data_IF_616858381377
#
_entry.id   IF_616858381377
#
_cell.length_a   1.000
_cell.length_b   1.000
_cell.length_c   1.000
_cell.angle_alpha   90.00
_cell.angle_beta   90.00
_cell.angle_gamma   90.00
#
_symmetry.space_group_name_H-M   'P 1'
#
loop_
_entity.id
_entity.type
_entity.pdbx_description
1 polymer ?
#
# COMPACT_ATOMS: atom_id res chain seq x y z
N UNK A 1 -29.67 55.19 80.45
CA UNK A 1 -30.28 56.55 80.42
C UNK A 1 -31.09 56.76 79.03
N UNK A 2 -32.59 56.59 79.63
CA UNK A 2 -33.27 57.26 80.17
C UNK A 2 -34.45 58.24 78.52
N UNK A 3 -35.22 57.37 78.72
CA UNK A 3 -36.22 57.81 78.25
C UNK A 3 -37.09 58.10 77.51
N UNK A 4 -38.47 57.75 77.13
CA UNK A 4 -39.80 57.67 77.08
C UNK A 4 -40.56 58.55 75.93
N UNK A 5 -41.18 57.50 75.13
CA UNK A 5 -42.91 57.78 75.21
C UNK A 5 -43.50 58.83 74.53
N UNK A 6 -44.38 58.68 73.86
CA UNK A 6 -45.86 58.75 73.99
C UNK A 6 -46.88 58.92 73.13
N UNK A 7 -47.25 58.14 72.57
CA UNK A 7 -48.54 57.78 72.56
C UNK A 7 -49.48 58.88 71.84
N UNK A 8 -50.11 58.63 71.25
CA UNK A 8 -51.67 59.27 70.91
C UNK A 8 -52.36 59.15 69.82
N UNK A 9 -53.33 57.93 69.67
CA UNK A 9 -54.27 58.10 69.53
C UNK A 9 -54.73 59.17 68.58
N UNK A 10 -55.71 58.90 67.38
CA UNK A 10 -56.76 59.24 66.84
C UNK A 10 -57.23 58.78 65.60
N UNK A 11 -58.21 57.75 65.52
CA UNK A 11 -59.94 57.45 65.59
C UNK A 11 -60.36 57.70 63.86
N UNK A 12 -60.56 57.06 63.33
CA UNK A 12 -61.76 56.62 62.67
C UNK A 12 -62.25 57.74 61.62
N UNK A 13 -61.66 57.19 60.33
CA UNK A 13 -62.68 57.58 59.13
C UNK A 13 -62.71 56.28 58.46
N UNK A 14 -63.77 55.18 58.52
CA UNK A 14 -64.25 53.73 57.67
C UNK A 14 -64.95 54.79 56.78
N UNK A 15 -64.26 54.77 55.64
CA UNK A 15 -64.57 54.80 54.18
C UNK A 15 -64.92 53.86 53.68
N UNK A 16 -66.33 53.09 53.54
CA UNK A 16 -66.46 51.97 52.72
C UNK A 16 -66.34 52.50 51.64
N UNK A 17 -65.28 53.00 50.82
CA UNK A 17 -65.28 52.24 48.86
C UNK A 17 -65.25 51.07 48.57
N UNK A 18 -66.66 50.32 48.54
CA UNK A 18 -66.38 49.17 47.60
C UNK A 18 -65.98 49.82 46.20
N UNK A 19 -64.85 49.68 45.94
CA UNK A 19 -64.60 49.46 44.51
C UNK A 19 -64.95 48.46 43.88
N UNK A 20 -66.09 47.69 43.43
CA UNK A 20 -66.60 47.25 42.60
C UNK A 20 -65.06 47.68 41.53
N UNK A 21 -64.04 46.51 42.27
CA UNK A 21 -63.00 46.21 41.11
C UNK A 21 -63.52 45.06 40.32
N UNK A 22 -64.94 45.42 39.52
CA UNK A 22 -65.29 44.81 37.82
C UNK A 22 -63.56 44.08 37.72
N UNK A 23 -63.82 42.96 37.95
CA UNK A 23 -62.22 42.36 37.17
C UNK A 23 -62.74 41.66 35.86
N UNK A 24 -63.41 42.55 34.77
CA UNK A 24 -63.68 42.39 33.71
C UNK A 24 -62.12 41.21 33.27
N UNK A 25 -62.15 40.13 33.61
CA UNK A 25 -61.21 39.50 33.26
C UNK A 25 -61.15 39.65 31.70
N UNK A 26 -60.75 40.43 30.93
CA UNK A 26 -60.62 40.63 29.60
C UNK A 26 -60.02 38.90 29.04
N UNK A 27 -60.99 37.97 28.75
CA UNK A 27 -60.56 37.10 28.43
C UNK A 27 -59.50 37.03 27.56
N UNK A 28 -58.18 36.71 27.30
CA UNK A 28 -57.30 37.06 26.48
C UNK A 28 -57.82 36.23 25.66
N UNK A 29 -58.01 36.37 23.90
CA UNK A 29 -58.17 35.28 22.85
C UNK A 29 -57.26 35.56 22.09
N UNK A 30 -55.59 35.94 22.67
CA UNK A 30 -54.18 35.44 22.13
C UNK A 30 -54.43 33.71 22.43
N UNK A 31 -53.99 33.16 21.47
CA UNK A 31 -53.57 32.00 20.86
C UNK A 31 -52.07 31.45 21.66
N UNK A 32 -52.38 30.21 21.39
CA UNK A 32 -51.03 29.09 22.43
C UNK A 32 -50.54 28.96 20.88
N UNK A 33 -49.12 29.13 20.63
CA UNK A 33 -48.58 28.62 19.65
C UNK A 33 -47.65 27.52 20.25
N UNK A 34 -47.77 26.01 19.10
CA UNK A 34 -47.23 24.85 19.68
C UNK A 34 -46.38 24.83 17.87
N UNK A 35 -44.83 24.22 18.06
CA UNK A 35 -44.54 23.56 17.11
C UNK A 35 -43.89 22.26 17.36
N UNK A 36 -43.86 21.44 16.31
CA UNK A 36 -43.45 19.90 16.49
C UNK A 36 -41.93 20.16 15.34
N UNK A 37 -41.28 19.33 15.12
CA UNK A 37 -41.02 19.14 13.34
C UNK A 37 -40.63 17.38 13.48
N UNK A 38 -40.21 16.36 12.57
CA UNK A 38 -40.39 14.98 12.51
C UNK A 38 -39.26 14.58 12.61
N UNK A 39 -38.01 15.30 12.51
CA UNK A 39 -36.37 15.20 13.00
C UNK A 39 -36.02 16.35 13.57
N UNK A 40 -35.44 16.24 14.67
CA UNK A 40 -34.20 17.68 15.08
C UNK A 40 -32.90 17.53 14.87
N UNK A 41 -32.60 16.66 14.34
CA UNK A 41 -31.16 16.72 13.64
C UNK A 41 -31.34 15.51 12.75
N UNK A 42 -30.80 16.65 11.16
CA UNK A 42 -30.24 16.26 9.82
C UNK A 42 -28.99 16.49 9.57
N UNK A 43 -29.40 16.22 7.94
CA UNK A 43 -27.63 16.49 7.64
C UNK A 43 -28.47 17.53 6.33
N UNK A 44 -27.61 18.52 6.12
CA UNK A 44 -27.88 20.13 5.13
C UNK A 44 -27.85 19.28 3.71
N UNK A 45 -28.85 19.67 3.28
CA UNK A 45 -29.56 19.61 1.82
C UNK A 45 -31.09 18.13 2.65
N UNK A 46 -31.01 17.83 3.66
CA UNK A 46 -32.62 17.24 4.20
C UNK A 46 -33.51 17.87 4.17
N UNK A 47 -35.19 17.43 3.76
CA UNK A 47 -35.83 18.23 4.30
C UNK A 47 -36.80 17.26 5.51
N UNK A 48 -37.29 18.69 6.56
CA UNK A 48 -37.15 18.74 7.92
C UNK A 48 -39.03 19.17 7.60
N UNK A 49 -40.00 18.59 8.09
CA UNK A 49 -41.36 18.71 8.15
C UNK A 49 -41.45 19.25 9.66
N UNK A 50 -42.31 20.08 9.39
CA UNK A 50 -42.47 20.91 10.60
C UNK A 50 -44.52 20.85 10.80
N UNK A 51 -44.71 20.47 11.79
CA UNK A 51 -46.54 20.70 12.46
C UNK A 51 -46.79 21.54 13.81
N UNK A 52 -47.67 22.54 13.45
CA UNK A 52 -48.01 23.85 14.03
C UNK A 52 -49.44 22.97 14.95
N UNK A 53 -50.37 22.37 14.24
CA UNK A 53 -51.87 21.73 13.95
C UNK A 53 -52.23 21.63 15.62
N UNK A 54 -51.14 21.37 16.27
CA UNK A 54 -51.40 21.83 18.03
C UNK A 54 -51.65 22.69 18.66
N UNK A 55 -51.34 24.01 17.80
CA UNK A 55 -51.79 25.17 18.22
C UNK A 55 -53.03 25.74 18.34
N UNK A 56 -53.66 25.97 19.50
CA UNK A 56 -55.34 26.62 20.00
C UNK A 56 -55.43 28.07 20.18
N UNK A 57 -56.55 27.85 19.93
CA UNK A 57 -57.06 29.88 20.21
C UNK A 57 -57.98 29.95 21.35
N UNK A 58 -58.35 30.60 21.86
CA UNK A 58 -59.62 30.81 22.86
C UNK A 58 -61.34 31.13 21.98
N UNK A 59 -62.08 29.94 22.46
CA UNK A 59 -63.31 30.72 21.58
C UNK A 59 -63.85 31.73 21.96
N UNK A 60 -64.75 32.66 21.12
CA UNK A 60 -65.16 32.30 19.60
C UNK A 60 -63.89 32.45 18.55
N UNK A 61 -62.23 32.49 18.94
CA UNK A 61 -61.88 32.90 17.69
C UNK A 61 -60.80 31.73 17.09
N UNK A 62 -60.51 31.74 15.86
CA UNK A 62 -60.39 30.76 15.29
C UNK A 62 -58.90 31.37 14.65
N UNK A 63 -58.24 30.41 14.62
CA UNK A 63 -56.63 30.26 13.78
C UNK A 63 -56.67 30.33 12.66
N UNK A 64 -56.08 31.44 11.82
CA UNK A 64 -56.59 31.62 10.19
C UNK A 64 -54.89 32.00 9.56
N UNK A 65 -53.71 32.30 10.41
CA UNK A 65 -52.71 32.11 9.70
C UNK A 65 -51.49 31.36 10.72
N UNK A 66 -50.38 30.61 10.00
CA UNK A 66 -49.02 30.53 10.41
C UNK A 66 -48.02 31.19 9.50
N UNK A 67 -47.21 31.90 10.79
CA UNK A 67 -45.64 32.72 10.00
C UNK A 67 -44.28 32.29 10.32
N UNK A 68 -43.98 31.12 9.59
CA UNK A 68 -42.29 30.37 9.84
C UNK A 68 -41.42 31.58 8.98
N UNK A 69 -40.50 31.04 10.18
CA UNK A 69 -38.97 31.70 10.61
C UNK A 69 -38.10 30.22 10.19
N UNK A 70 -37.42 29.93 9.30
CA UNK A 70 -36.18 28.90 9.40
C UNK A 70 -35.05 29.04 10.47
N UNK A 71 -34.81 30.42 10.83
CA UNK A 71 -33.83 31.17 10.80
C UNK A 71 -31.98 31.05 9.80
N UNK A 72 -32.66 31.09 8.78
CA UNK A 72 -31.47 31.43 7.90
C UNK A 72 -32.36 32.68 6.59
N UNK A 73 -33.24 33.12 7.37
CA UNK A 73 -34.04 34.56 6.75
C UNK A 73 -34.92 34.20 5.44
N UNK A 74 -35.05 33.03 5.63
CA UNK A 74 -36.51 32.73 4.83
C UNK A 74 -37.85 32.58 5.44
N UNK A 75 -38.77 33.25 4.95
CA UNK A 75 -39.88 32.98 5.56
C UNK A 75 -40.63 32.39 4.71
N UNK A 76 -41.81 31.87 5.89
CA UNK A 76 -43.42 31.01 4.84
C UNK A 76 -44.55 31.63 5.65
N UNK A 77 -45.35 31.68 5.26
CA UNK A 77 -46.94 31.79 5.36
C UNK A 77 -47.22 30.67 4.98
N UNK A 78 -48.35 30.07 6.34
CA UNK A 78 -49.19 28.88 5.43
C UNK A 78 -50.53 28.97 6.07
N UNK A 79 -51.73 28.65 5.87
CA UNK A 79 -53.22 28.06 6.44
C UNK A 79 -53.21 27.25 7.31
N UNK A 80 -52.32 26.13 6.57
CA UNK A 80 -52.74 24.86 7.48
C UNK A 80 -52.01 24.41 8.61
N UNK A 81 -51.16 25.20 9.31
CA UNK A 81 -50.11 24.98 10.19
C UNK A 81 -49.47 23.59 9.81
N UNK A 82 -48.85 23.26 8.57
CA UNK A 82 -47.84 22.25 8.01
C UNK A 82 -47.21 22.98 7.03
N UNK A 83 -45.75 22.89 6.93
CA UNK A 83 -44.72 23.16 6.39
C UNK A 83 -43.40 22.34 6.42
N UNK A 84 -42.51 22.46 5.39
CA UNK A 84 -41.51 22.23 5.41
C UNK A 84 -40.06 22.71 5.19
N UNK A 85 -38.86 22.60 5.33
CA UNK A 85 -37.86 23.34 4.78
C UNK A 85 -36.63 22.44 4.66
N UNK A 86 -35.46 22.83 4.10
CA UNK A 86 -34.14 22.39 3.79
C UNK A 86 -33.53 23.13 3.71
N UNK A 87 -32.56 22.96 4.88
CA UNK A 87 -31.27 23.55 5.52
C UNK A 87 -30.23 23.57 4.75
N UNK A 88 -29.51 24.74 4.39
CA UNK A 88 -29.18 24.73 3.82
C UNK A 88 -27.21 25.65 4.09
N UNK A 89 -27.48 25.55 5.80
CA UNK A 89 -26.17 25.96 6.56
C UNK A 89 -25.81 24.75 7.35
N UNK A 90 -25.02 24.36 8.08
CA UNK A 90 -24.83 23.43 9.09
C UNK A 90 -24.69 24.45 10.19
N UNK A 91 -25.00 24.07 11.36
CA UNK A 91 -25.30 24.26 12.84
C UNK A 91 -26.77 24.33 13.35
N UNK A 92 -26.99 24.93 13.99
CA UNK A 92 -28.06 24.67 14.96
C UNK A 92 -28.77 26.73 14.25
N UNK A 93 -30.21 25.70 14.26
CA UNK A 93 -31.09 26.84 13.49
C UNK A 93 -32.29 26.42 14.53
N UNK A 94 -32.99 28.34 14.94
CA UNK A 94 -34.05 28.02 15.71
C UNK A 94 -35.27 28.52 14.76
N UNK A 95 -35.95 27.25 14.83
CA UNK A 95 -36.85 27.62 13.40
C UNK A 95 -38.42 28.24 14.72
N UNK A 96 -38.92 29.49 14.19
CA UNK A 96 -40.14 30.20 15.07
C UNK A 96 -41.09 29.83 13.93
N UNK A 97 -42.21 29.64 14.71
CA UNK A 97 -44.00 29.90 14.25
C UNK A 97 -44.65 30.76 14.80
N UNK A 98 -45.30 31.65 14.61
CA UNK A 98 -45.93 32.92 14.40
C UNK A 98 -47.58 32.98 14.36
N UNK A 99 -48.34 31.94 15.45
CA UNK A 99 -49.85 31.88 15.25
C UNK A 99 -50.33 33.16 14.90
N UNK A 100 -51.33 32.99 14.33
CA UNK A 100 -52.26 34.19 14.43
C UNK A 100 -53.85 33.69 14.08
N UNK A 101 -54.52 34.40 15.20
CA UNK A 101 -56.02 34.41 14.76
C UNK A 101 -56.85 34.98 14.00
N UNK A 102 -58.17 35.10 13.68
CA UNK A 102 -58.97 35.79 12.89
C UNK A 102 -59.07 37.31 13.65
N UNK A 103 -58.49 37.51 14.49
CA UNK A 103 -58.86 39.06 15.27
C UNK A 103 -57.00 39.69 15.24
N UNK A 104 -56.11 38.77 14.60
CA UNK A 104 -54.83 39.69 14.61
C UNK A 104 -54.02 39.26 15.65
N UNK A 105 -54.31 38.84 16.86
CA UNK A 105 -53.75 38.46 18.26
C UNK A 105 -52.70 37.56 17.53
N UNK A 106 -51.89 37.49 18.52
CA UNK A 106 -50.50 36.41 17.88
C UNK A 106 -49.93 35.44 19.07
N UNK A 107 -49.17 34.39 18.79
CA UNK A 107 -48.16 33.80 20.02
C UNK A 107 -47.26 32.99 19.02
N UNK A 108 -46.00 32.94 19.76
CA UNK A 108 -45.10 32.51 19.08
C UNK A 108 -44.27 30.96 19.97
N UNK A 109 -44.03 29.69 18.87
CA UNK A 109 -43.50 28.93 19.59
C UNK A 109 -41.93 28.61 18.44
N UNK A 110 -41.40 27.85 19.30
CA UNK A 110 -39.91 27.92 18.50
C UNK A 110 -39.08 26.62 19.27
N UNK A 111 -38.80 25.55 17.84
CA UNK A 111 -37.62 24.65 17.88
C UNK A 111 -36.36 24.82 17.34
N UNK A 112 -35.49 23.88 17.77
CA UNK A 112 -34.06 24.29 17.52
C UNK A 112 -33.36 22.90 16.67
N UNK A 113 -33.45 23.22 15.38
CA UNK A 113 -32.98 22.19 14.10
C UNK A 113 -31.84 21.78 14.28
N UNK A 114 -30.72 20.74 14.37
CA UNK A 114 -29.46 20.75 14.35
C UNK A 114 -29.06 20.30 13.04
N UNK A 115 -28.41 21.13 12.02
CA UNK A 115 -27.92 20.70 10.75
C UNK A 115 -26.20 19.98 10.75
N UNK A 116 -26.63 18.89 10.43
CA UNK A 116 -24.85 18.67 10.30
C UNK A 116 -24.19 18.65 8.71
N UNK A 117 -23.32 18.58 9.08
CA UNK A 117 -22.26 18.66 7.38
C UNK A 117 -21.64 17.65 7.63
N UNK A 118 -21.15 17.13 6.27
CA UNK A 118 -20.08 16.16 5.97
C UNK A 118 -18.31 16.83 6.18
N UNK A 119 -17.47 15.69 7.40
CA UNK A 119 -16.38 16.31 6.98
C UNK A 119 -15.52 17.15 5.82
N UNK A 120 -14.69 18.41 6.26
CA UNK A 120 -14.00 19.14 5.05
C UNK A 120 -12.24 18.15 5.08
N UNK A 121 -12.18 17.20 4.14
CA UNK A 121 -11.43 16.56 3.99
C UNK A 121 -9.49 17.95 3.50
N UNK A 122 -8.70 17.67 4.00
CA UNK A 122 -7.50 18.23 3.66
C UNK A 122 -6.50 17.39 3.07
N UNK A 123 -5.81 16.80 2.15
CA UNK A 123 -4.81 16.09 1.91
C UNK A 123 -3.54 16.98 1.89
N UNK A 124 -2.67 16.54 2.55
CA UNK A 124 -1.23 16.67 2.09
C UNK A 124 -0.22 15.88 1.93
N UNK A 125 0.57 15.87 0.59
CA UNK A 125 1.15 14.57 0.37
C UNK A 125 2.12 14.97 -0.80
N UNK A 126 3.31 14.21 -1.19
CA UNK A 126 4.12 14.25 -2.31
C UNK A 126 3.41 14.37 -3.97
N UNK A 127 3.77 15.44 -4.80
CA UNK A 127 2.78 14.93 -6.00
C UNK A 127 3.44 13.73 -6.52
N UNK A 128 4.92 13.15 -6.46
CA UNK A 128 5.62 12.13 -6.93
C UNK A 128 6.68 11.56 -5.59
N UNK A 129 6.83 10.68 -6.08
CA UNK A 129 7.87 9.42 -4.81
C UNK A 129 8.87 9.05 -5.99
N UNK A 130 9.52 8.39 -5.70
CA UNK A 130 11.03 7.09 -6.37
C UNK A 130 10.32 5.67 -5.89
N UNK A 131 10.82 4.96 -7.08
CA UNK A 131 9.72 3.23 -6.39
C UNK A 131 10.90 2.97 -5.12
N UNK A 132 10.40 2.75 -4.04
CA UNK A 132 10.78 2.03 -3.00
C UNK A 132 11.16 3.50 -1.95
N UNK A 133 10.91 4.24 -2.22
CA UNK A 133 10.77 5.37 -1.06
C UNK A 133 9.23 5.72 -0.09
N UNK A 134 9.27 6.25 1.08
CA UNK A 134 7.98 6.00 1.46
C UNK A 134 7.58 7.66 1.57
N UNK A 135 6.44 7.41 1.03
CA UNK A 135 5.48 8.50 1.27
C UNK A 135 4.78 8.73 2.48
N UNK A 136 4.38 10.06 2.65
CA UNK A 136 3.16 10.31 3.70
C UNK A 136 2.27 10.92 2.91
N UNK A 137 0.96 10.00 3.44
CA UNK A 137 0.11 11.04 2.93
C UNK A 137 -0.89 11.31 4.19
N UNK A 138 -0.87 13.19 4.48
CA UNK A 138 -1.98 13.39 5.91
C UNK A 138 -2.89 14.46 5.85
N UNK A 139 -4.15 13.47 6.73
CA UNK A 139 -5.30 14.21 6.57
C UNK A 139 -5.88 14.70 7.66
N UNK A 140 -4.44 14.77 8.47
CA UNK A 140 -4.93 15.46 10.06
C UNK A 140 -5.54 17.16 10.56
N UNK A 141 -5.51 17.34 8.79
CA UNK A 141 -5.65 18.92 9.05
C UNK A 141 -7.57 18.80 8.60
N UNK A 142 -8.13 17.96 7.92
CA UNK A 142 -9.24 17.67 8.17
C UNK A 142 -10.11 17.79 9.27
N UNK A 143 -11.20 18.43 9.37
CA UNK A 143 -12.04 18.86 10.51
C UNK A 143 -13.67 19.02 10.08
N UNK A 144 -14.67 18.62 11.11
CA UNK A 144 -15.80 19.00 11.03
C UNK A 144 -16.38 20.30 11.73
N UNK A 145 -16.94 21.40 10.42
CA UNK A 145 -17.02 22.66 10.60
C UNK A 145 -18.20 23.20 11.64
N UNK A 146 -18.97 22.09 12.09
CA UNK A 146 -19.78 21.71 13.75
C UNK A 146 -18.87 21.02 15.11
N UNK A 147 -17.72 21.01 14.56
CA UNK A 147 -16.60 20.74 15.87
C UNK A 147 -17.50 18.82 16.25
N UNK A 148 -16.26 18.19 16.09
CA UNK A 148 -15.97 17.00 16.77
C UNK A 148 -15.10 16.61 16.12
N UNK A 149 -15.20 15.05 16.44
CA UNK A 149 -14.08 14.13 15.92
C UNK A 149 -14.34 14.16 14.81
N UNK A 150 -13.15 13.29 14.29
CA UNK A 150 -13.23 13.14 12.54
C UNK A 150 -12.68 11.44 12.75
N UNK A 151 -13.18 10.67 11.66
CA UNK A 151 -12.61 9.35 11.69
C UNK A 151 -12.17 9.12 10.57
N UNK A 152 -11.10 8.22 9.85
CA UNK A 152 -10.71 8.35 8.57
C UNK A 152 -10.66 6.51 8.25
N UNK A 153 -11.33 6.50 6.67
CA UNK A 153 -11.20 5.35 6.32
C UNK A 153 -10.37 5.63 4.91
N UNK A 154 -8.92 4.59 5.00
CA UNK A 154 -7.96 4.73 3.67
C UNK A 154 -8.13 3.07 2.68
N UNK A 155 -8.61 3.48 1.32
CA UNK A 155 -8.28 2.37 0.36
C UNK A 155 -6.85 3.21 0.22
N UNK A 156 -6.27 2.18 -0.13
CA UNK A 156 -4.23 2.47 -0.68
C UNK A 156 -4.08 2.26 -2.14
N UNK A 157 -5.30 1.55 -2.98
CA UNK A 157 -4.81 0.68 -3.79
C UNK A 157 -6.73 0.71 -4.27
N UNK A 158 -6.54 1.07 -5.50
CA UNK A 158 -8.25 1.64 -5.86
C UNK A 158 -8.40 0.46 -6.96
N UNK A 159 -7.12 -0.42 -7.33
CA UNK A 159 -6.64 -1.74 -8.65
C UNK A 159 -7.28 -2.95 -7.68
N UNK A 160 -7.07 -2.76 -6.72
CA UNK A 160 -6.43 -4.29 -5.55
C UNK A 160 -8.35 -4.66 -4.73
N UNK A 161 -9.09 -5.35 -4.69
CA UNK A 161 -10.00 -6.03 -3.95
C UNK A 161 -9.37 -6.77 -2.88
N UNK A 162 -8.92 -6.36 -1.81
CA UNK A 162 -8.04 -6.67 -0.37
C UNK A 162 -9.59 -7.40 0.54
N UNK A 163 -10.75 -7.32 0.35
CA UNK A 163 -11.89 -7.58 1.08
C UNK A 163 -12.39 -9.08 0.65
N UNK A 164 -12.34 -8.83 -0.91
CA UNK A 164 -13.00 -9.55 -1.67
C UNK A 164 -14.22 -9.84 -1.92
N UNK A 165 -15.01 -8.69 -1.69
CA UNK A 165 -16.78 -8.59 -2.02
C UNK A 165 -16.52 -8.41 -3.65
N UNK A 166 -15.38 -8.37 -4.54
CA UNK A 166 -16.17 -7.88 -5.77
C UNK A 166 -15.73 -6.43 -6.32
N UNK A 167 -15.65 -5.32 -5.41
CA UNK A 167 -15.46 -3.75 -5.51
C UNK A 167 -13.87 -3.26 -4.93
N UNK A 168 -12.89 -2.94 -5.68
CA UNK A 168 -11.83 -2.74 -5.28
C UNK A 168 -11.85 -1.42 -4.26
N UNK A 169 -12.83 -0.63 -4.62
CA UNK A 169 -13.18 0.70 -4.34
C UNK A 169 -13.19 0.67 -2.75
N UNK A 170 -13.39 -0.27 -1.77
CA UNK A 170 -14.47 0.43 -0.87
C UNK A 170 -13.26 -0.31 0.07
N UNK A 171 -12.17 -0.65 0.11
CA UNK A 171 -11.24 -1.80 0.97
C UNK A 171 -11.35 -0.40 2.65
N UNK A 172 -11.17 -1.44 3.64
CA UNK A 172 -10.17 -0.49 4.38
C UNK A 172 -8.91 -1.22 5.06
N UNK A 173 -7.99 0.05 4.20
CA UNK A 173 -6.75 -0.75 4.28
C UNK A 173 -6.28 -0.07 5.97
N UNK A 174 -6.28 1.29 6.39
CA UNK A 174 -5.67 2.23 7.37
C UNK A 174 -7.01 2.66 8.02
N UNK A 175 -6.85 3.38 9.47
CA UNK A 175 -7.98 4.24 10.10
C UNK A 175 -6.82 5.11 10.49
N UNK A 176 -6.07 5.45 10.78
CA UNK A 176 -5.46 6.44 11.07
C UNK A 176 -5.43 7.88 10.44
N UNK A 177 -5.29 9.23 10.76
CA UNK A 177 -5.16 10.88 10.45
C UNK A 177 -4.30 10.53 9.09
N UNK A 178 -2.96 9.96 9.52
CA UNK A 178 -1.58 10.14 8.65
C UNK A 178 -1.20 8.65 8.19
N UNK A 179 -1.11 8.19 7.04
CA UNK A 179 -0.54 7.01 6.59
C UNK A 179 0.90 7.23 5.70
N UNK A 180 1.44 6.08 5.93
CA UNK A 180 2.56 5.86 5.38
C UNK A 180 2.56 4.54 3.76
N UNK A 181 3.07 5.07 3.10
CA UNK A 181 3.08 4.54 1.40
C UNK A 181 4.47 4.31 0.93
N UNK A 182 4.43 2.93 0.21
CA UNK A 182 6.06 2.95 -0.33
C UNK A 182 5.57 1.97 -1.72
N UNK A 183 5.65 2.21 -2.76
CA UNK A 183 5.94 1.50 -4.22
C UNK A 183 6.78 0.79 -4.68
N UNK A 184 6.95 -0.72 -5.25
CA UNK A 184 8.06 -1.25 -6.05
C UNK A 184 8.18 -1.01 -7.33
N UNK A 185 6.89 -0.43 -7.68
CA UNK A 185 6.62 -0.45 -9.14
C UNK A 185 6.31 0.88 -9.51
N UNK A 186 6.63 1.64 -10.80
CA UNK A 186 6.68 2.68 -11.44
C UNK A 186 5.49 2.39 -12.17
N UNK A 187 4.74 3.87 -11.75
CA UNK A 187 3.07 4.53 -12.14
C UNK A 187 2.71 5.52 -11.33
N UNK A 188 1.10 5.82 -11.88
CA UNK A 188 0.16 6.41 -11.21
C UNK A 188 -0.27 5.53 -9.94
N UNK A 189 -0.20 5.42 -9.15
CA UNK A 189 -0.99 5.14 -7.79
C UNK A 189 -1.64 6.12 -7.31
N UNK A 190 -3.25 5.07 -6.94
CA UNK A 190 -4.26 6.16 -6.95
C UNK A 190 -4.98 4.98 -5.27
N UNK A 191 -5.37 6.14 -4.67
CA UNK A 191 -5.94 5.68 -3.48
C UNK A 191 -7.31 6.06 -3.17
N UNK A 192 -7.75 6.59 -2.23
CA UNK A 192 -9.09 7.39 -1.40
C UNK A 192 -9.32 7.20 0.07
N UNK A 193 -9.55 7.96 0.39
CA UNK A 193 -9.81 8.43 1.77
C UNK A 193 -11.59 8.86 2.48
N UNK A 194 -11.56 8.49 2.89
CA UNK A 194 -13.48 8.53 3.51
C UNK A 194 -13.04 9.07 4.75
N UNK A 195 -13.33 10.44 5.29
CA UNK A 195 -13.57 10.95 6.75
C UNK A 195 -15.03 10.80 7.04
N UNK A 196 -15.26 10.49 8.26
CA UNK A 196 -16.61 10.26 8.73
C UNK A 196 -16.54 10.98 10.03
N UNK A 197 -17.86 11.87 10.36
CA UNK A 197 -17.86 12.59 11.46
C UNK A 197 -18.62 12.05 12.60
N UNK A 198 -18.67 12.49 13.91
CA UNK A 198 -19.16 12.20 15.01
C UNK A 198 -20.48 11.58 15.09
N UNK A 199 -21.16 12.18 13.66
CA UNK A 199 -22.84 12.05 13.48
C UNK A 199 -23.25 10.76 12.85
N UNK A 200 -21.73 10.42 12.07
CA UNK A 200 -21.80 9.57 10.44
C UNK A 200 -21.69 9.93 9.11
N UNK A 201 -22.21 11.58 9.14
CA UNK A 201 -21.71 12.25 8.06
C UNK A 201 -20.82 12.06 7.03
N UNK A 202 -20.24 11.63 5.85
CA UNK A 202 -19.10 10.81 5.57
C UNK A 202 -19.43 12.17 4.18
N UNK A 203 -17.17 12.56 4.08
CA UNK A 203 -16.63 13.29 2.86
C UNK A 203 -15.77 11.94 2.25
N UNK A 204 -15.86 11.86 1.01
CA UNK A 204 -14.72 10.80 -0.18
C UNK A 204 -14.00 11.78 -0.38
N UNK A 205 -12.53 11.34 -0.89
CA UNK A 205 -11.33 12.40 -1.15
C UNK A 205 -10.78 11.28 -2.47
N UNK A 206 -10.38 10.93 -3.29
CA UNK A 206 -9.61 10.32 -4.35
C UNK A 206 -7.93 11.02 -4.47
N UNK A 207 -7.31 10.39 -4.38
CA UNK A 207 -5.53 10.96 -4.19
C UNK A 207 -4.54 10.12 -5.50
N UNK A 208 -3.44 10.68 -5.73
CA UNK A 208 -3.02 10.06 -7.01
C UNK A 208 -1.31 10.44 -6.11
N UNK A 209 -0.74 9.19 -6.61
CA UNK A 209 0.80 9.65 -6.21
C UNK A 209 1.54 9.12 -7.44
N UNK A 210 2.00 9.67 -8.53
CA UNK A 210 3.30 9.81 -9.57
C UNK A 210 4.20 8.78 -8.78
N UNK A 211 4.42 7.58 -9.21
CA UNK A 211 5.92 6.81 -8.62
C UNK A 211 6.96 6.65 -9.96
N UNK A 212 8.23 7.17 -9.65
CA UNK A 212 8.65 7.24 -10.99
C UNK A 212 9.98 6.35 -10.98
N UNK A 213 10.18 5.88 -11.77
CA UNK A 213 11.77 5.35 -12.09
C UNK A 213 12.87 5.53 -11.39
N UNK A 214 13.91 4.95 -10.22
CA UNK A 214 15.41 5.14 -10.24
C UNK A 214 16.04 5.47 -11.40
N UNK A 215 17.46 5.93 -11.48
CA UNK A 215 18.39 5.89 -12.11
C UNK A 215 19.42 5.52 -11.55
N UNK A 216 20.29 4.40 -12.71
CA UNK A 216 21.43 3.27 -11.87
C UNK A 216 22.17 3.79 -13.21
N UNK A 217 23.69 3.61 -12.51
CA UNK A 217 24.84 3.48 -13.50
C UNK A 217 25.14 1.65 -13.41
N UNK A 218 25.82 1.19 -14.77
CA UNK A 218 25.75 -0.40 -14.76
C UNK A 218 27.09 -0.39 -15.06
N UNK A 219 28.18 -1.09 -14.38
CA UNK A 219 29.23 -1.47 -14.57
C UNK A 219 29.55 -2.81 -14.31
N UNK A 220 30.24 -3.64 -15.76
CA UNK A 220 30.85 -4.97 -15.07
C UNK A 220 31.90 -5.38 -15.30
N UNK A 221 31.96 -5.76 -14.26
CA UNK A 221 32.86 -6.22 -13.75
C UNK A 221 33.24 -8.18 -13.85
N UNK A 222 35.11 -8.16 -14.38
CA UNK A 222 35.28 -9.57 -14.98
C UNK A 222 35.70 -9.92 -13.79
N UNK A 223 35.43 -11.23 -13.60
CA UNK A 223 35.89 -12.10 -12.37
C UNK A 223 36.38 -13.41 -13.08
N UNK A 224 37.58 -14.10 -12.80
CA UNK A 224 37.91 -15.32 -12.83
C UNK A 224 37.76 -16.45 -11.77
N UNK A 225 37.11 -17.24 -11.75
CA UNK A 225 36.83 -18.31 -10.77
C UNK A 225 37.74 -19.85 -11.01
N UNK A 226 38.34 -20.63 -10.41
CA UNK A 226 39.07 -21.70 -10.54
C UNK A 226 38.27 -22.72 -9.40
N UNK A 227 38.07 -23.86 -9.66
CA UNK A 227 37.69 -25.00 -9.10
C UNK A 227 38.49 -25.96 -9.29
N UNK A 228 38.93 -26.72 -8.41
CA UNK A 228 39.98 -27.96 -8.65
C UNK A 228 39.39 -28.64 -7.77
N UNK A 229 38.80 -30.17 -8.36
CA UNK A 229 38.08 -31.24 -8.35
C UNK A 229 39.44 -32.97 -8.32
N UNK A 230 39.32 -33.23 -7.02
CA UNK A 230 40.26 -34.40 -7.21
C UNK A 230 39.28 -35.98 -6.51
N UNK A 231 39.69 -36.85 -7.66
CA UNK A 231 38.93 -37.76 -7.41
C UNK A 231 39.96 -39.30 -7.69
N UNK A 232 38.97 -40.21 -7.70
CA UNK A 232 39.89 -41.77 -8.03
C UNK A 232 38.40 -42.54 -9.21
N UNK A 233 38.37 -42.77 -10.17
CA UNK A 233 38.05 -43.91 -10.97
C UNK A 233 38.26 -45.12 -11.18
N UNK A 234 37.81 -46.28 -11.00
CA UNK A 234 37.79 -47.76 -11.76
C UNK A 234 37.72 -47.91 -12.88
N UNK A 235 38.35 -48.82 -13.39
CA UNK A 235 37.79 -48.93 -14.83
C UNK A 235 36.57 -49.39 -15.42
N UNK A 236 35.98 -48.70 -15.95
CA UNK A 236 34.59 -48.85 -16.53
C UNK A 236 34.05 -47.85 -15.99
N UNK A 237 33.97 -47.73 -14.67
CA UNK A 237 33.49 -46.95 -13.51
C UNK A 237 33.12 -45.20 -14.13
N UNK A 238 32.44 -44.89 -13.43
CA UNK A 238 32.45 -42.52 -14.14
C UNK A 238 31.73 -42.38 -12.71
N UNK A 239 32.82 -40.52 -12.57
CA UNK A 239 32.49 -39.83 -11.69
C UNK A 239 31.35 -38.83 -12.26
N UNK A 240 30.47 -37.78 -11.27
CA UNK A 240 29.53 -36.98 -12.20
C UNK A 240 30.36 -35.96 -10.88
N UNK A 241 30.54 -34.60 -11.47
CA UNK A 241 30.31 -33.93 -10.42
C UNK A 241 29.42 -32.18 -11.17
N UNK A 242 29.22 -31.93 -10.54
CA UNK A 242 27.83 -30.67 -10.70
C UNK A 242 28.15 -29.64 -9.85
N UNK A 243 28.22 -28.12 -10.92
CA UNK A 243 28.62 -26.94 -10.48
C UNK A 243 27.28 -25.66 -11.28
N UNK A 244 27.24 -24.79 -10.68
CA UNK A 244 26.66 -23.74 -10.93
C UNK A 244 27.42 -22.51 -11.44
N UNK A 245 28.08 -22.71 -12.37
CA UNK A 245 29.06 -21.09 -13.07
C UNK A 245 28.60 -19.92 -12.65
N UNK A 246 27.61 -19.70 -13.37
CA UNK A 246 26.71 -18.22 -13.98
C UNK A 246 26.21 -18.05 -12.52
N UNK A 247 26.19 -18.31 -10.99
CA UNK A 247 25.10 -17.77 -9.90
C UNK A 247 25.23 -16.45 -9.97
N UNK A 248 24.22 -15.65 -10.31
CA UNK A 248 24.26 -13.82 -10.33
C UNK A 248 25.41 -13.46 -11.16
N UNK A 249 25.96 -13.58 -12.33
CA UNK A 249 26.70 -13.95 -13.31
C UNK A 249 26.95 -13.95 -14.65
N UNK A 250 27.49 -13.43 -15.98
CA UNK A 250 27.19 -14.16 -17.20
C UNK A 250 27.92 -14.40 -17.16
N UNK A 251 28.21 -15.47 -17.64
CA UNK A 251 29.32 -16.59 -17.82
C UNK A 251 30.17 -16.41 -19.52
N UNK A 252 31.32 -15.89 -19.88
CA UNK A 252 31.77 -15.43 -20.79
C UNK A 252 32.47 -16.70 -21.78
N UNK A 253 33.62 -17.58 -20.51
CA UNK A 253 34.62 -18.58 -20.90
C UNK A 253 34.50 -19.46 -20.12
N UNK A 254 34.97 -20.33 -20.23
CA UNK A 254 35.81 -21.54 -19.86
C UNK A 254 36.51 -22.68 -19.80
N UNK A 255 37.69 -22.99 -19.15
CA UNK A 255 38.82 -23.59 -19.86
C UNK A 255 38.88 -24.99 -17.99
N UNK A 256 38.42 -26.30 -18.90
CA UNK A 256 38.32 -27.78 -17.71
C UNK A 256 39.07 -28.23 -18.48
N UNK A 257 40.41 -28.69 -17.66
CA UNK A 257 41.73 -29.78 -17.59
C UNK A 257 41.11 -31.14 -16.60
N UNK A 258 41.35 -31.94 -17.21
CA UNK A 258 41.31 -33.37 -16.10
C UNK A 258 43.06 -33.41 -16.22
N UNK A 259 43.64 -34.17 -15.44
CA UNK A 259 44.78 -34.18 -15.26
C UNK A 259 44.52 -35.55 -14.33
N UNK A 260 45.48 -36.64 -15.25
CA UNK A 260 45.56 -37.56 -14.36
C UNK A 260 46.71 -37.83 -13.36
N UNK A 261 46.82 -38.30 -12.91
CA UNK A 261 47.95 -39.07 -11.86
C UNK A 261 48.77 -39.96 -12.64
N UNK A 262 50.19 -39.87 -12.22
CA UNK A 262 51.37 -40.48 -13.18
C UNK A 262 51.31 -41.51 -12.79
N UNK A 263 51.60 -42.73 -13.13
CA UNK A 263 51.96 -44.18 -13.28
C UNK A 263 53.70 -43.93 -12.88
N UNK A 264 54.33 -44.29 -11.61
CA UNK A 264 55.46 -44.13 -11.76
C UNK A 264 56.02 -45.91 -12.27
N UNK A 265 55.58 -46.24 -13.32
CA UNK A 265 56.19 -48.17 -13.55
C UNK A 265 57.48 -47.55 -14.23
N UNK A 266 59.04 -48.50 -14.11
CA UNK A 266 59.87 -48.60 -14.49
C UNK A 266 60.08 -49.34 -16.09
N UNK A 267 58.95 -49.23 -16.92
CA UNK A 267 58.46 -49.84 -18.26
C UNK A 267 57.39 -49.04 -18.67
N UNK A 268 57.57 -48.89 -20.15
CA UNK A 268 57.03 -47.44 -20.52
C UNK A 268 55.72 -48.39 -20.81
N UNK A 269 54.17 -48.03 -20.49
CA UNK A 269 52.80 -48.55 -20.30
C UNK A 269 51.94 -47.98 -20.86
N UNK A 270 50.90 -48.44 -22.04
CA UNK A 270 50.30 -47.30 -22.25
C UNK A 270 49.70 -46.66 -21.29
N UNK A 271 49.56 -45.17 -21.31
CA UNK A 271 48.79 -44.50 -20.45
C UNK A 271 47.40 -44.80 -20.26
N UNK A 272 46.42 -44.37 -18.80
CA UNK A 272 45.07 -44.84 -19.11
C UNK A 272 44.40 -43.17 -19.68
N UNK A 273 43.27 -44.45 -20.34
CA UNK A 273 42.58 -43.35 -21.20
C UNK A 273 41.11 -42.79 -20.49
N UNK A 274 41.27 -41.56 -20.31
CA UNK A 274 39.57 -41.06 -19.47
C UNK A 274 39.04 -40.60 -20.75
N UNK A 275 37.68 -40.18 -20.37
CA UNK A 275 36.58 -39.45 -21.04
C UNK A 275 36.02 -38.49 -19.78
N UNK A 276 36.68 -37.14 -20.70
CA UNK A 276 36.39 -36.32 -19.78
C UNK A 276 34.62 -35.47 -20.88
N UNK A 277 33.73 -35.11 -20.08
CA UNK A 277 32.19 -34.72 -20.46
C UNK A 277 31.48 -33.73 -19.69
N UNK A 278 31.32 -33.10 -19.85
CA UNK A 278 30.32 -31.95 -19.76
C UNK A 278 29.38 -32.22 -20.53
N UNK A 279 27.75 -31.49 -20.23
CA UNK A 279 26.23 -31.63 -20.35
C UNK A 279 25.87 -30.15 -19.47
N UNK A 280 25.61 -29.51 -20.61
CA UNK A 280 24.94 -28.08 -19.98
C UNK A 280 23.33 -28.22 -20.35
N UNK A 281 22.53 -28.86 -19.37
CA UNK A 281 20.87 -29.56 -19.46
C UNK A 281 20.07 -28.14 -20.23
N UNK A 282 19.90 -26.98 -19.51
CA UNK A 282 19.40 -25.64 -20.32
C UNK A 282 19.50 -25.40 -21.54
N UNK A 283 20.92 -25.54 -21.88
CA UNK A 283 21.04 -25.49 -23.57
C UNK A 283 21.00 -26.35 -24.45
N UNK A 284 21.56 -27.78 -23.71
CA UNK A 284 21.07 -29.06 -24.62
C UNK A 284 22.59 -29.15 -25.11
N UNK A 285 23.65 -28.33 -25.03
CA UNK A 285 25.00 -28.42 -25.19
C UNK A 285 26.35 -29.61 -24.53
N UNK A 286 26.56 -30.24 -24.88
CA UNK A 286 27.82 -31.42 -24.47
C UNK A 286 29.09 -31.26 -25.20
N UNK A 287 29.40 -31.58 -24.66
CA UNK A 287 31.54 -32.29 -25.26
C UNK A 287 31.97 -32.81 -24.54
N UNK A 288 32.41 -33.88 -24.90
CA UNK A 288 33.43 -34.86 -24.80
C UNK A 288 34.88 -34.94 -25.13
N UNK A 289 35.97 -34.87 -24.60
CA UNK A 289 37.01 -35.25 -24.55
C UNK A 289 37.85 -36.61 -24.15
N UNK A 290 38.80 -37.02 -25.02
CA UNK A 290 39.91 -38.08 -23.91
C UNK A 290 40.81 -37.83 -23.92
N UNK A 291 41.82 -38.15 -23.13
CA UNK A 291 42.77 -37.78 -22.38
C UNK A 291 44.03 -38.24 -23.00
N UNK A 292 45.15 -37.66 -23.32
CA UNK A 292 46.19 -37.90 -24.62
C UNK A 292 47.03 -37.11 -23.75
N UNK A 293 48.53 -38.97 -23.84
CA UNK A 293 49.39 -38.32 -23.20
C UNK A 293 50.48 -37.75 -24.66
N UNK A 294 51.35 -36.45 -24.06
CA UNK A 294 51.68 -35.68 -25.33
C UNK A 294 53.64 -36.19 -25.25
N UNK A 295 53.90 -37.07 -24.02
CA UNK A 295 55.56 -37.53 -23.57
C UNK A 295 55.21 -38.24 -22.66
N UNK A 296 55.51 -38.77 -22.59
CA UNK A 296 55.73 -40.18 -21.53
C UNK A 296 56.39 -39.28 -19.71
N UNK A 297 57.10 -37.86 -19.97
CA UNK A 297 57.51 -37.52 -18.64
C UNK A 297 56.33 -36.56 -18.14
N UNK A 298 55.06 -36.26 -18.72
CA UNK A 298 54.40 -35.63 -18.68
C UNK A 298 52.86 -36.36 -18.24
N UNK A 299 52.04 -36.08 -16.78
CA UNK A 299 50.73 -36.24 -17.26
C UNK A 299 49.76 -36.32 -18.40
N UNK A 300 48.96 -37.50 -18.31
CA UNK A 300 48.05 -37.71 -19.16
C UNK A 300 46.73 -36.32 -19.09
N UNK A 301 46.34 -35.89 -20.41
CA UNK A 301 45.68 -34.64 -19.65
C UNK A 301 44.01 -34.64 -20.74
N UNK A 302 43.43 -34.58 -20.14
CA UNK A 302 42.02 -34.23 -21.48
C UNK A 302 41.64 -32.87 -20.91
N UNK A 303 41.47 -31.27 -22.09
CA UNK A 303 40.84 -30.16 -22.01
C UNK A 303 39.75 -29.84 -23.00
N UNK A 304 38.74 -29.14 -21.97
CA UNK A 304 37.69 -28.97 -22.64
C UNK A 304 37.40 -27.37 -23.05
N UNK A 305 37.48 -25.85 -24.03
CA UNK A 305 37.63 -24.66 -23.46
C UNK A 305 36.17 -24.17 -24.56
N UNK A 306 35.84 -23.50 -24.16
CA UNK A 306 34.90 -22.64 -25.02
C UNK A 306 34.81 -21.08 -24.68
N UNK A 307 34.81 -20.31 -26.14
CA UNK A 307 34.51 -18.72 -25.57
C UNK A 307 34.68 -18.04 -26.61
N UNK A 308 34.09 -17.18 -26.43
CA UNK A 308 33.16 -16.51 -25.80
C UNK A 308 31.64 -17.17 -26.10
N UNK A 309 31.42 -17.05 -24.94
CA UNK A 309 29.74 -17.96 -24.37
C UNK A 309 28.62 -17.26 -24.46
N UNK A 310 29.25 -15.95 -24.55
CA UNK A 310 27.94 -14.47 -24.56
C UNK A 310 28.43 -13.50 -25.03
N UNK A 311 27.81 -12.61 -25.72
CA UNK A 311 27.95 -11.57 -25.80
C UNK A 311 28.63 -10.37 -24.84
N UNK A 312 29.74 -9.58 -25.38
CA UNK A 312 30.42 -9.09 -24.27
C UNK A 312 29.46 -7.60 -24.09
N UNK A 313 28.33 -7.45 -22.88
CA UNK A 313 27.43 -6.24 -22.48
C UNK A 313 28.66 -4.95 -22.77
N UNK A 314 27.21 -3.56 -22.57
CA UNK A 314 27.81 -2.49 -22.60
C UNK A 314 27.85 -2.07 -21.29
N UNK A 315 28.92 -1.61 -20.93
CA UNK A 315 29.35 -0.99 -19.41
C UNK A 315 29.83 0.57 -20.04
N UNK A 316 29.32 0.88 -18.06
CA UNK A 316 29.78 2.51 -17.97
C UNK A 316 28.62 3.49 -18.74
N UNK A 317 27.26 3.35 -18.26
CA UNK A 317 25.91 3.74 -19.12
C UNK A 317 24.42 4.22 -17.99
N UNK A 318 23.66 4.68 -17.98
CA UNK A 318 23.18 4.68 -17.06
C UNK A 318 21.61 4.46 -17.84
N UNK A 319 21.05 3.89 -16.97
CA UNK A 319 19.55 3.33 -16.91
C UNK A 319 18.64 3.52 -16.22
N UNK A 320 17.24 3.97 -16.11
CA UNK A 320 16.60 3.79 -15.37
C UNK A 320 15.93 2.14 -14.81
N UNK A 321 15.33 1.84 -13.67
CA UNK A 321 14.72 0.92 -13.22
C UNK A 321 13.77 0.75 -12.09
N UNK A 322 13.44 0.22 -11.57
CA UNK A 322 12.34 -0.03 -10.27
C UNK A 322 12.69 -0.29 -9.11
N UNK A 323 14.18 -0.67 -9.46
CA UNK A 323 15.39 -1.25 -8.67
C UNK A 323 16.75 -1.59 -8.99
N UNK A 324 17.61 -1.56 -8.19
CA UNK A 324 18.79 -2.24 -8.85
C UNK A 324 18.75 -3.78 -8.48
N UNK A 325 18.10 -4.95 -8.23
CA UNK A 325 17.83 -5.72 -8.15
C UNK A 325 16.89 -6.57 -9.22
N UNK A 326 15.96 -5.33 -9.81
CA UNK A 326 15.12 -5.81 -10.90
C UNK A 326 16.02 -5.50 -12.31
N UNK A 327 17.08 -4.37 -12.03
CA UNK A 327 18.22 -4.32 -12.87
C UNK A 327 18.78 -5.53 -13.23
N UNK A 328 19.19 -5.83 -12.32
CA UNK A 328 20.53 -6.81 -12.01
C UNK A 328 19.82 -8.37 -12.95
N UNK A 329 18.48 -8.56 -12.28
CA UNK A 329 17.75 -9.95 -12.55
C UNK A 329 17.28 -9.28 -14.49
N UNK A 330 17.06 -7.82 -15.05
CA UNK A 330 16.69 -8.10 -16.58
C UNK A 330 18.66 -8.29 -17.25
N UNK A 331 19.53 -7.82 -16.92
CA UNK A 331 20.91 -7.61 -17.28
C UNK A 331 20.99 -9.26 -17.24
N UNK A 332 21.24 -10.05 -16.51
CA UNK A 332 21.39 -11.53 -16.58
C UNK A 332 19.97 -12.51 -17.37
N UNK A 333 19.54 -11.68 -17.45
CA UNK A 333 17.93 -12.65 -18.20
C UNK A 333 17.93 -12.50 -19.36
N UNK A 334 18.81 -11.17 -19.94
CA UNK A 334 19.05 -10.50 -21.48
C UNK A 334 18.67 -11.60 -22.75
N UNK A 335 18.10 -11.60 -23.31
CA UNK A 335 17.49 -12.62 -24.25
C UNK A 335 18.98 -12.47 -25.49
N UNK A 336 19.65 -13.90 -25.77
CA UNK A 336 20.70 -14.52 -26.37
C UNK A 336 21.63 -14.11 -25.49
N UNK A 337 22.28 -13.63 -24.05
CA UNK A 337 23.12 -13.55 -22.95
C UNK A 337 23.00 -14.42 -22.18
N UNK A 338 22.54 -15.80 -22.18
CA UNK A 338 21.87 -16.64 -21.04
C UNK A 338 22.86 -17.78 -21.31
N UNK A 339 23.63 -18.57 -22.16
CA UNK A 339 24.29 -19.44 -22.14
C UNK A 339 25.39 -19.64 -21.22
N UNK A 340 25.17 -21.09 -20.68
CA UNK A 340 25.78 -21.28 -19.33
C UNK A 340 25.31 -21.46 -18.20
N UNK A 341 23.73 -21.02 -17.90
CA UNK A 341 23.03 -20.51 -17.09
C UNK A 341 22.36 -22.07 -16.57
N UNK A 342 22.11 -21.87 -15.27
CA UNK A 342 21.85 -23.57 -14.55
C UNK A 342 22.71 -24.33 -14.07
N UNK A 343 22.70 -25.97 -14.10
CA UNK A 343 23.48 -26.61 -13.64
C UNK A 343 24.35 -27.22 -14.83
N UNK A 344 25.42 -27.27 -14.87
CA UNK A 344 26.95 -27.79 -15.30
C UNK A 344 27.08 -29.53 -14.90
N UNK A 345 27.26 -30.39 -15.78
CA UNK A 345 27.16 -31.87 -15.17
C UNK A 345 28.55 -32.02 -15.83
N UNK A 346 29.72 -32.34 -15.12
CA UNK A 346 30.66 -32.65 -15.50
C UNK A 346 30.87 -34.38 -15.12
N UNK A 347 31.41 -35.28 -16.43
CA UNK A 347 31.46 -36.37 -16.18
C UNK A 347 32.60 -36.64 -16.03
N UNK A 348 33.62 -37.43 -15.54
CA UNK A 348 34.81 -38.32 -15.43
C UNK A 348 34.53 -39.98 -15.88
N UNK A 349 35.01 -40.67 -16.96
CA UNK A 349 34.73 -41.56 -17.63
C UNK A 349 36.12 -42.35 -17.05
N UNK A 350 36.44 -43.18 -16.60
CA UNK A 350 37.83 -44.44 -17.01
C UNK A 350 37.59 -45.22 -17.66
N UNK A 351 38.19 -45.23 -19.24
CA UNK A 351 37.49 -46.06 -20.50
C UNK A 351 38.56 -46.86 -20.10
N UNK A 352 39.81 -46.64 -19.79
CA UNK A 352 40.50 -48.17 -19.90
C UNK A 352 41.78 -47.84 -18.86
N UNK A 353 42.12 -48.75 -18.35
CA UNK A 353 43.35 -48.37 -17.31
C UNK A 353 44.19 -49.15 -17.57
N UNK A 354 45.63 -49.33 -17.42
CA UNK A 354 46.89 -50.37 -17.97
C UNK A 354 47.97 -50.04 -16.47
N UNK A 355 47.92 -51.26 -16.45
CA UNK A 355 47.87 -52.48 -16.77
C UNK A 355 46.01 -52.99 -15.92
N UNK A 356 45.31 -53.51 -17.10
CA UNK A 356 43.63 -53.90 -16.57
C UNK A 356 44.15 -55.27 -15.54
N UNK A 357 44.49 -55.76 -15.34
CA UNK A 357 44.78 -56.59 -13.51
C UNK A 357 46.13 -56.07 -13.03
N UNK A 358 45.60 -55.70 -12.08
CA UNK A 358 46.55 -55.51 -10.62
C UNK A 358 47.69 -56.02 -10.87
N UNK A 359 48.91 -55.47 -10.75
CA UNK A 359 50.23 -56.16 -10.46
C UNK A 359 50.97 -55.59 -8.89
N UNK A 360 51.19 -56.66 -8.24
CA UNK A 360 51.41 -56.49 -6.56
C UNK A 360 52.74 -55.70 -6.56
N UNK A 361 52.99 -54.78 -5.98
CA UNK A 361 54.27 -53.95 -5.93
C UNK A 361 54.64 -53.30 -7.65
N UNK A 362 53.80 -53.19 -8.39
CA UNK A 362 54.27 -52.24 -9.52
C UNK A 362 52.86 -51.40 -9.60
N UNK A 363 52.21 -52.21 -10.31
CA UNK A 363 50.39 -51.23 -10.29
C UNK A 363 49.08 -52.29 -9.11
N UNK A 364 49.08 -51.83 -8.39
CA UNK A 364 48.04 -52.43 -7.16
C UNK A 364 46.60 -52.12 -7.60
N UNK A 365 46.11 -51.36 -8.62
CA UNK A 365 44.42 -50.69 -8.29
C UNK A 365 44.26 -50.87 -9.66
N UNK A 366 42.78 -50.71 -10.21
CA UNK A 366 42.47 -50.70 -11.35
C UNK A 366 41.84 -48.88 -12.31
N UNK A 367 42.36 -48.49 -11.45
CA UNK A 367 41.96 -47.17 -11.68
C UNK A 367 42.77 -46.12 -11.63
N UNK A 368 42.50 -44.85 -11.65
CA UNK A 368 43.58 -43.97 -11.78
C UNK A 368 42.79 -42.70 -10.84
N UNK A 369 43.79 -41.64 -9.73
CA UNK A 369 43.43 -40.76 -9.08
C UNK A 369 43.07 -39.73 -10.48
N UNK A 370 42.93 -38.86 -10.46
CA UNK A 370 42.71 -37.40 -10.78
C UNK A 370 42.35 -36.50 -10.75
N UNK A 371 42.51 -35.18 -11.22
CA UNK A 371 42.31 -33.77 -11.02
C UNK A 371 41.76 -33.04 -12.12
N UNK A 372 40.17 -32.43 -11.62
CA UNK A 372 40.04 -31.74 -12.68
C UNK A 372 39.83 -29.73 -12.41
N UNK A 373 40.30 -29.49 -13.09
CA UNK A 373 40.93 -27.90 -12.70
C UNK A 373 39.69 -27.46 -13.86
N UNK A 374 38.68 -26.74 -13.36
CA UNK A 374 38.36 -25.81 -14.21
C UNK A 374 37.73 -24.00 -13.69
N UNK A 375 38.48 -23.46 -14.59
CA UNK A 375 38.26 -21.88 -14.55
C UNK A 375 37.23 -21.26 -15.73
N UNK A 376 36.79 -20.14 -15.02
CA UNK A 376 35.56 -19.67 -15.55
C UNK A 376 35.99 -18.56 -15.66
N UNK A 377 35.31 -17.67 -17.03
CA UNK A 377 35.62 -16.35 -16.74
C UNK A 377 34.00 -15.73 -16.71
N UNK A 378 33.48 -14.95 -16.17
CA UNK A 378 32.22 -14.33 -15.73
C UNK A 378 32.60 -13.06 -15.42
N UNK A 379 31.21 -12.47 -15.69
CA UNK A 379 30.65 -10.64 -15.60
C UNK A 379 30.01 -10.66 -14.89
N UNK A 380 29.76 -10.05 -13.71
CA UNK A 380 29.65 -9.49 -12.55
C UNK A 380 28.71 -8.08 -13.22
N UNK A 381 27.59 -8.20 -13.16
CA UNK A 381 26.83 -6.14 -13.29
C UNK A 381 27.01 -5.76 -12.01
N UNK A 382 27.57 -4.49 -11.53
CA UNK A 382 27.69 -3.45 -10.53
C UNK A 382 26.96 -2.82 -10.82
N UNK A 383 25.57 -2.45 -9.97
CA UNK A 383 24.41 -1.28 -10.10
C UNK A 383 25.08 -0.53 -9.04
N UNK A 384 24.86 0.58 -9.73
CA UNK A 384 25.22 1.78 -8.39
C UNK A 384 24.27 3.30 -8.68
N UNK A 385 23.33 3.25 -7.53
CA UNK A 385 21.93 4.81 -7.72
C UNK A 385 23.08 5.68 -8.33
N UNK A 386 22.19 6.53 -9.57
CA UNK A 386 23.17 7.92 -9.79
C UNK A 386 21.91 8.82 -8.80
N UNK A 387 22.53 9.76 -7.99
CA UNK A 387 21.87 10.79 -7.07
C UNK A 387 21.61 12.16 -8.42
N UNK A 388 20.27 12.72 -8.27
CA UNK A 388 20.19 13.39 -9.07
C UNK A 388 20.43 14.90 -7.93
#
# INVERSE_FOLDING_TARGET
>A
MTVERLNTFLISAILLVTSLAGCSGLATTTPNASISADQESVTVGETVNFDARESTTPSPTIIDEYVWNFGEGDKRTTTTGITYHVFTQPGNHDVEVEVFNDRGESDRASISIFVNSPPEIILSMPGYVRTNETAVIDASQSYDSEGGSVEFIWDLDLGFDRNGDGDPTNDADETTSTVEVSYADSGNMTGSVTAIDDRGATSTMLWSIMVVKRMFNVVWEEQKIERTIDGYTEQGEYTIYEDVPSQGARLMEFNATLILDRDLLPIQWPEDNFTLRVNVPMTGWTASVQTTQENITLNTTASIERGPLNPYPESDYIVSSDSSQTLIDSLLNEPGSRFGQGDWIWVITADQCDPDIPIDGVDPDTGNAWSLVIEYTILIPRVSEVGI
#
